data_IF_144750667501
#
_entry.id   IF_144750667501
#
_cell.length_a   1.000
_cell.length_b   1.000
_cell.length_c   1.000
_cell.angle_alpha   90.00
_cell.angle_beta   90.00
_cell.angle_gamma   90.00
#
_symmetry.space_group_name_H-M   'P 1'
#
loop_
_entity.id
_entity.type
_entity.pdbx_description
1 polymer ?
#
# COMPACT_ATOMS: atom_id res chain seq x y z
N UNK A 1 42.12 -22.19 -50.72
CA UNK A 1 41.86 -20.92 -49.65
C UNK A 1 42.95 -21.10 -48.64
N UNK A 2 43.77 -20.07 -48.96
CA UNK A 2 44.55 -20.29 -47.39
C UNK A 2 44.12 -19.73 -45.99
N UNK A 3 44.44 -20.98 -45.32
CA UNK A 3 44.21 -21.15 -44.05
C UNK A 3 44.27 -19.68 -42.95
N UNK A 4 44.70 -18.68 -43.72
CA UNK A 4 45.12 -17.22 -43.37
C UNK A 4 42.84 -16.73 -43.88
N UNK A 5 42.75 -16.85 -44.70
CA UNK A 5 41.24 -16.36 -45.26
C UNK A 5 40.05 -17.06 -44.36
N UNK A 6 40.25 -18.75 -43.88
CA UNK A 6 39.20 -19.08 -43.27
C UNK A 6 39.15 -18.84 -41.54
N UNK A 7 40.16 -18.18 -41.16
CA UNK A 7 40.39 -18.05 -39.75
C UNK A 7 40.01 -16.33 -39.48
N UNK A 8 39.95 -15.61 -40.58
CA UNK A 8 39.70 -13.69 -40.96
C UNK A 8 38.13 -14.18 -40.83
N UNK A 9 37.72 -14.92 -41.56
CA UNK A 9 36.25 -15.18 -41.85
C UNK A 9 35.12 -15.37 -40.39
N UNK A 10 35.67 -16.15 -39.93
CA UNK A 10 35.48 -16.86 -38.38
C UNK A 10 35.53 -15.83 -37.41
N UNK A 11 36.66 -14.64 -37.24
CA UNK A 11 36.71 -13.92 -36.47
C UNK A 11 35.91 -12.90 -36.69
N UNK A 12 35.06 -12.88 -38.13
CA UNK A 12 34.17 -11.42 -38.54
C UNK A 12 33.10 -11.94 -38.34
N UNK A 13 32.48 -13.47 -38.87
CA UNK A 13 30.86 -13.81 -38.08
C UNK A 13 31.13 -14.07 -36.25
N UNK A 14 32.49 -14.52 -35.89
CA UNK A 14 32.07 -14.26 -34.20
C UNK A 14 31.89 -13.16 -33.94
N UNK A 15 32.69 -12.38 -34.11
CA UNK A 15 32.73 -10.86 -33.83
C UNK A 15 31.76 -9.90 -33.97
N UNK A 16 30.81 -10.35 -35.35
CA UNK A 16 29.46 -9.87 -35.43
C UNK A 16 28.55 -10.16 -34.79
N UNK A 17 28.62 -11.78 -34.20
CA UNK A 17 27.44 -12.17 -33.22
C UNK A 17 27.82 -11.36 -31.73
N UNK A 18 29.12 -11.78 -31.51
CA UNK A 18 29.43 -10.65 -30.24
C UNK A 18 29.24 -9.40 -29.60
N UNK A 19 29.32 -8.85 -30.23
CA UNK A 19 28.73 -7.23 -30.03
C UNK A 19 27.63 -6.92 -29.81
N UNK A 20 26.55 -7.57 -30.71
CA UNK A 20 25.25 -7.14 -30.33
C UNK A 20 24.78 -8.00 -29.10
N UNK A 21 25.28 -9.39 -29.08
CA UNK A 21 24.74 -9.71 -27.44
C UNK A 21 25.52 -9.90 -26.40
N UNK A 22 26.48 -8.57 -26.68
CA UNK A 22 26.68 -7.78 -25.24
C UNK A 22 26.30 -6.68 -25.09
N UNK A 23 25.97 -5.91 -26.02
CA UNK A 23 24.71 -4.53 -25.65
C UNK A 23 23.90 -5.23 -25.15
N UNK A 24 23.25 -5.85 -25.65
CA UNK A 24 21.82 -6.69 -25.39
C UNK A 24 22.09 -6.72 -23.66
N UNK A 25 22.89 -7.93 -23.50
CA UNK A 25 23.19 -8.57 -22.32
C UNK A 25 23.52 -7.45 -21.43
N UNK A 26 24.95 -6.22 -21.82
CA UNK A 26 24.44 -5.25 -21.00
C UNK A 26 23.60 -4.14 -20.40
N UNK A 27 22.14 -4.13 -21.44
CA UNK A 27 21.28 -3.60 -21.15
C UNK A 27 20.28 -4.00 -20.24
N UNK A 28 19.97 -4.99 -20.78
CA UNK A 28 18.86 -6.74 -19.64
C UNK A 28 19.76 -6.18 -18.53
N UNK A 29 21.14 -6.46 -17.82
CA UNK A 29 21.37 -6.43 -16.64
C UNK A 29 21.24 -4.90 -16.09
N UNK A 30 21.29 -3.85 -16.82
CA UNK A 30 21.40 -2.04 -16.61
C UNK A 30 19.54 -2.05 -15.75
N UNK A 31 19.00 -2.59 -17.07
CA UNK A 31 17.40 -2.42 -16.52
C UNK A 31 16.79 -3.11 -15.53
N UNK A 32 17.38 -4.84 -15.26
CA UNK A 32 17.21 -5.31 -13.76
C UNK A 32 17.49 -4.56 -12.64
N UNK A 33 18.76 -4.41 -12.66
CA UNK A 33 19.26 -3.49 -11.48
C UNK A 33 18.30 -2.01 -11.22
N UNK A 34 17.89 -1.42 -12.21
CA UNK A 34 17.42 -0.39 -11.78
C UNK A 34 16.39 -0.40 -11.65
N UNK A 35 15.07 -1.44 -12.23
CA UNK A 35 13.69 -1.62 -12.12
C UNK A 35 13.83 -2.81 -10.40
N UNK A 36 14.33 -3.32 -9.76
CA UNK A 36 14.58 -3.97 -9.03
C UNK A 36 14.62 -2.53 -7.36
N UNK A 37 15.74 -1.71 -7.94
CA UNK A 37 15.77 -0.59 -7.32
C UNK A 37 14.47 0.50 -6.95
N UNK A 38 13.87 0.90 -7.98
CA UNK A 38 12.63 1.54 -7.97
C UNK A 38 11.63 0.27 -7.02
N UNK A 39 11.35 -0.69 -7.04
CA UNK A 39 10.60 -1.74 -6.62
C UNK A 39 10.66 -1.36 -5.38
N UNK A 40 11.75 -1.42 -4.45
CA UNK A 40 12.43 -1.20 -3.17
C UNK A 40 11.67 0.25 -2.86
N UNK A 41 12.54 1.07 -3.56
CA UNK A 41 12.14 2.39 -3.18
C UNK A 41 10.92 2.43 -3.36
N UNK A 42 9.79 2.36 -4.03
CA UNK A 42 8.48 2.33 -3.93
C UNK A 42 7.38 1.37 -2.51
N UNK A 43 8.67 0.13 -2.60
CA UNK A 43 7.53 -1.10 -1.22
C UNK A 43 8.45 -0.09 0.05
N UNK A 44 9.26 0.75 0.33
CA UNK A 44 9.71 1.39 1.28
C UNK A 44 8.94 2.69 1.19
N UNK A 45 8.90 3.41 0.65
CA UNK A 45 8.09 4.36 0.77
C UNK A 45 6.68 4.72 0.37
N UNK A 46 6.04 3.43 0.24
CA UNK A 46 4.54 2.84 0.75
C UNK A 46 4.19 2.62 1.63
N UNK A 47 5.49 2.14 2.37
CA UNK A 47 5.50 1.19 4.14
C UNK A 47 5.47 2.49 4.97
N UNK A 48 6.44 3.13 4.62
CA UNK A 48 6.33 4.77 5.70
C UNK A 48 5.09 5.57 5.47
N UNK A 49 4.99 5.66 4.14
CA UNK A 49 3.54 6.20 4.24
C UNK A 49 2.13 6.00 4.25
N UNK A 50 2.10 4.02 4.83
CA UNK A 50 1.15 3.47 5.21
C UNK A 50 1.00 3.68 6.87
N UNK A 51 2.29 3.81 7.48
CA UNK A 51 2.49 3.95 8.95
C UNK A 51 2.11 5.38 9.10
N UNK A 52 2.76 6.03 8.68
CA UNK A 52 2.24 7.87 8.71
C UNK A 52 0.17 7.90 8.23
N UNK A 53 0.16 7.00 7.07
CA UNK A 53 -1.64 6.85 7.31
C UNK A 53 -2.58 6.99 8.32
N UNK A 54 -1.57 5.99 9.29
CA UNK A 54 -2.90 5.98 10.55
C UNK A 54 -2.17 5.85 11.68
N UNK A 55 -1.27 7.16 11.79
CA UNK A 55 -0.69 7.58 12.73
C UNK A 55 -1.88 8.93 13.30
N UNK A 56 -2.39 8.79 14.25
CA UNK A 56 -3.10 9.28 14.59
C UNK A 56 -2.64 11.12 15.22
N UNK A 57 -3.14 12.00 14.95
CA UNK A 57 -2.79 13.02 14.70
C UNK A 57 -4.01 14.17 15.35
N UNK A 58 -5.28 13.26 16.06
CA UNK A 58 -6.46 14.48 16.72
C UNK A 58 -6.13 14.39 17.86
N UNK A 59 -6.31 15.36 18.76
CA UNK A 59 -6.51 15.52 20.25
C UNK A 59 -7.07 14.16 20.88
N UNK A 60 -8.41 13.66 20.33
CA UNK A 60 -9.33 13.01 20.44
C UNK A 60 -9.15 11.78 20.79
N UNK A 61 -8.50 11.24 19.48
CA UNK A 61 -7.48 9.78 19.40
C UNK A 61 -6.32 9.63 20.26
N UNK A 62 -5.60 10.95 20.42
CA UNK A 62 -4.65 10.68 21.32
C UNK A 62 -4.87 10.47 23.06
N UNK A 63 -6.25 11.18 23.20
CA UNK A 63 -6.67 10.58 24.80
C UNK A 63 -6.95 8.92 24.34
N UNK A 64 -7.01 8.50 23.65
CA UNK A 64 -7.59 6.94 23.45
C UNK A 64 -5.89 5.89 23.03
N UNK A 65 -4.66 6.62 22.91
CA UNK A 65 -3.19 6.32 22.79
C UNK A 65 -2.95 6.21 24.23
N UNK A 66 -3.18 7.31 24.83
CA UNK A 66 -2.64 7.81 26.29
C UNK A 66 -3.05 6.78 27.32
N UNK A 67 -4.53 6.37 26.91
CA UNK A 67 -5.07 5.31 28.17
C UNK A 67 -4.68 3.64 28.56
N UNK A 68 -3.96 3.55 26.61
CA UNK A 68 -3.65 2.02 26.97
C UNK A 68 -4.66 1.30 25.52
N UNK A 69 -5.62 2.05 25.20
CA UNK A 69 -6.79 1.69 24.88
C UNK A 69 -6.70 0.69 23.39
N UNK A 70 -6.88 -0.16 23.12
CA UNK A 70 -6.95 -0.67 21.38
C UNK A 70 -7.31 0.44 20.99
N UNK A 71 -6.20 0.54 19.71
CA UNK A 71 -6.52 1.40 18.57
C UNK A 71 -7.78 0.97 17.57
N UNK A 72 -9.15 1.46 17.93
CA UNK A 72 -9.93 1.15 16.74
C UNK A 72 -9.89 1.93 15.83
N UNK A 73 -9.27 0.91 14.76
CA UNK A 73 -8.72 1.51 13.37
C UNK A 73 -9.83 1.56 12.41
N UNK A 74 -11.06 1.38 12.90
CA UNK A 74 -12.27 2.01 12.53
C UNK A 74 -12.84 3.50 12.02
N UNK A 75 -12.54 3.89 13.05
CA UNK A 75 -12.52 5.56 13.41
C UNK A 75 -11.64 6.80 13.31
N UNK A 76 -10.13 6.02 12.55
CA UNK A 76 -9.28 7.02 12.44
C UNK A 76 -9.24 8.05 11.29
N UNK A 77 -9.39 9.06 11.69
CA UNK A 77 -8.95 9.80 10.35
C UNK A 77 -7.37 9.67 9.60
N UNK A 78 -7.41 9.08 8.17
CA UNK A 78 -6.45 9.31 7.73
C UNK A 78 -5.91 10.32 7.94
N UNK A 79 -4.58 10.23 8.00
CA UNK A 79 -3.66 11.29 7.94
C UNK A 79 -3.00 11.56 6.14
N UNK A 80 -4.26 11.63 5.49
CA UNK A 80 -3.63 12.10 3.76
C UNK A 80 -2.54 12.88 3.36
N UNK A 81 -2.13 13.19 3.91
CA UNK A 81 -1.37 14.55 3.52
C UNK A 81 0.56 14.16 3.79
N UNK A 82 0.27 14.43 5.47
CA UNK A 82 1.37 13.66 5.91
C UNK A 82 2.13 12.36 5.14
N UNK A 83 0.94 11.15 5.16
CA UNK A 83 1.29 9.81 4.55
C UNK A 83 2.04 10.17 3.10
N UNK A 84 1.55 11.38 2.08
CA UNK A 84 2.13 11.56 0.96
C UNK A 84 3.33 12.73 0.81
N UNK A 85 3.57 13.26 2.21
CA UNK A 85 4.59 13.92 2.17
C UNK A 85 6.19 12.57 2.52
N UNK A 86 5.25 11.89 3.39
CA UNK A 86 6.50 11.12 4.32
C UNK A 86 6.71 10.10 2.58
N UNK A 87 6.00 9.63 2.47
CA UNK A 87 5.96 8.87 0.76
C UNK A 87 7.02 9.64 0.04
N UNK A 88 6.84 10.66 -0.58
CA UNK A 88 7.49 11.86 -1.23
C UNK A 88 9.18 11.41 -0.60
N UNK A 89 8.98 12.31 0.89
CA UNK A 89 10.52 11.93 1.35
C UNK A 89 11.37 10.93 1.46
N UNK A 90 10.54 10.07 1.74
CA UNK A 90 11.35 8.38 1.66
C UNK A 90 11.77 8.17 0.18
N UNK A 91 11.19 8.62 -1.00
CA UNK A 91 11.56 8.27 -2.39
C UNK A 91 12.98 9.46 -2.46
N UNK A 92 12.80 10.22 -1.81
CA UNK A 92 14.06 11.02 -2.23
C UNK A 92 14.95 11.09 -1.41
N UNK A 93 14.56 10.58 -0.10
CA UNK A 93 16.30 9.60 0.21
C UNK A 93 16.85 8.44 -0.42
N UNK A 94 15.80 7.45 -0.99
CA UNK A 94 16.42 6.42 -1.55
C UNK A 94 16.78 6.46 -2.98
N UNK A 95 16.66 8.00 -3.52
CA UNK A 95 17.72 8.31 -4.86
C UNK A 95 18.49 9.18 -4.44
N UNK A 96 18.90 9.78 -3.39
CA UNK A 96 19.82 10.87 -3.00
C UNK A 96 19.33 12.10 -3.89
N UNK A 97 18.26 12.46 -3.78
CA UNK A 97 18.03 13.49 -4.94
C UNK A 97 17.06 14.66 -3.80
N UNK A 98 17.12 14.38 -2.28
CA UNK A 98 16.67 15.50 -1.37
C UNK A 98 16.86 16.85 -1.81
N UNK A 99 17.90 17.39 -2.06
CA UNK A 99 18.31 18.67 -2.38
C UNK A 99 18.18 18.84 -3.86
N UNK A 100 17.68 18.11 -4.73
CA UNK A 100 17.68 18.31 -5.84
C UNK A 100 15.95 18.56 -6.51
N UNK A 101 15.80 19.83 -6.52
CA UNK A 101 14.00 20.20 -6.70
C UNK A 101 13.70 19.67 -8.29
N UNK A 102 14.61 19.97 -8.98
CA UNK A 102 14.53 19.32 -10.42
C UNK A 102 14.19 18.06 -10.91
N UNK A 103 14.80 17.17 -9.71
CA UNK A 103 14.78 15.61 -9.96
C UNK A 103 14.09 15.32 -9.24
N UNK A 104 13.49 16.04 -7.96
CA UNK A 104 12.10 15.64 -7.45
C UNK A 104 10.93 15.54 -8.13
N UNK A 105 10.65 16.79 -8.34
CA UNK A 105 9.64 16.89 -9.76
C UNK A 105 9.47 16.02 -10.73
N UNK A 106 10.71 15.72 -11.37
CA UNK A 106 10.85 14.83 -12.28
C UNK A 106 10.45 13.31 -12.14
N UNK A 107 10.46 12.98 -10.85
CA UNK A 107 10.16 11.89 -10.15
C UNK A 107 8.62 11.70 -9.86
N UNK A 108 7.83 12.99 -9.57
CA UNK A 108 6.48 13.21 -9.00
C UNK A 108 6.07 13.04 -10.55
N UNK A 109 6.00 13.62 -11.49
CA UNK A 109 5.38 13.15 -12.78
C UNK A 109 5.19 12.07 -12.86
N UNK A 110 6.37 11.36 -12.78
CA UNK A 110 6.32 9.54 -12.98
C UNK A 110 5.31 8.95 -11.89
N UNK A 111 4.80 9.47 -11.17
CA UNK A 111 3.60 8.98 -9.84
C UNK A 111 2.57 9.49 -9.97
N UNK A 112 1.75 9.05 -11.16
CA UNK A 112 0.83 10.26 -11.80
C UNK A 112 -0.76 9.59 -10.81
N UNK A 113 -0.69 8.49 -9.91
CA UNK A 113 -1.86 7.91 -9.02
C UNK A 113 -1.03 7.07 -7.86
N UNK A 114 -1.47 7.58 -6.81
CA UNK A 114 -1.51 7.14 -5.36
C UNK A 114 -3.20 6.77 -4.66
N UNK A 115 -2.86 5.79 -4.16
CA UNK A 115 -4.17 5.29 -3.44
C UNK A 115 -4.07 4.94 -1.77
N UNK A 116 -4.69 6.04 -1.42
CA UNK A 116 -4.56 5.63 0.30
C UNK A 116 -6.21 5.13 0.61
N UNK A 117 -6.09 4.09 0.98
CA UNK A 117 -7.04 3.15 1.37
C UNK A 117 -7.27 2.74 2.90
N UNK A 118 -8.79 3.35 3.22
CA UNK A 118 -9.18 3.40 4.39
C UNK A 118 -9.94 2.46 4.61
N UNK A 119 -10.48 2.48 6.21
CA UNK A 119 -11.67 1.35 6.69
C UNK A 119 -13.00 1.36 5.63
N UNK A 120 -13.59 2.45 5.57
CA UNK A 120 -15.24 2.70 4.76
C UNK A 120 -14.85 2.84 3.02
N UNK A 121 -13.67 2.93 2.32
CA UNK A 121 -12.99 3.46 1.07
C UNK A 121 -11.86 3.90 0.73
N UNK A 122 -11.64 4.30 -0.02
CA UNK A 122 -10.15 4.91 -0.44
C UNK A 122 -10.19 5.87 -1.25
N UNK A 123 -9.08 6.91 -1.70
CA UNK A 123 -8.68 8.40 -1.46
C UNK A 123 -8.06 7.93 -3.13
N UNK A 124 -8.05 8.79 -3.93
CA UNK A 124 -7.17 9.10 -4.73
C UNK A 124 -6.57 10.20 -5.26
N UNK A 125 -5.17 9.93 -5.07
CA UNK A 125 -4.73 11.16 -5.45
C UNK A 125 -3.85 11.34 -6.69
N UNK A 126 -4.15 12.45 -7.25
CA UNK A 126 -3.84 12.49 -8.98
C UNK A 126 -3.49 14.18 -9.30
N UNK A 127 -2.72 14.43 -10.38
CA UNK A 127 -2.78 15.86 -11.02
C UNK A 127 -4.15 16.70 -10.93
N UNK A 128 -4.09 17.82 -10.48
CA UNK A 128 -5.31 18.82 -11.29
C UNK A 128 -5.06 18.90 -12.47
N UNK A 129 -6.55 19.41 -12.41
CA UNK A 129 -6.79 20.14 -13.82
C UNK A 129 -5.82 20.98 -14.44
N UNK A 130 -6.13 22.13 -13.52
CA UNK A 130 -4.87 23.27 -13.80
C UNK A 130 -3.32 22.91 -13.38
N UNK A 131 -2.89 22.39 -13.52
CA UNK A 131 -1.54 21.63 -13.78
C UNK A 131 -0.89 22.27 -12.08
N UNK A 132 -1.74 22.64 -11.29
CA UNK A 132 -1.16 23.28 -10.09
C UNK A 132 -0.79 22.70 -8.73
N UNK A 133 -0.38 21.01 -9.18
CA UNK A 133 0.14 19.70 -8.65
C UNK A 133 -0.86 18.85 -7.67
N UNK A 134 -1.25 18.21 -7.33
CA UNK A 134 -1.98 17.21 -6.87
C UNK A 134 -2.92 17.42 -6.04
N UNK A 135 -4.02 16.36 -6.27
CA UNK A 135 -4.74 16.48 -4.98
C UNK A 135 -5.46 15.26 -4.60
N UNK A 136 -5.74 15.12 -3.34
CA UNK A 136 -6.60 13.82 -2.95
C UNK A 136 -8.02 14.21 -3.47
N UNK A 137 -8.76 13.19 -3.92
CA UNK A 137 -10.15 13.08 -4.29
C UNK A 137 -11.03 12.68 -2.97
N UNK A 138 -12.47 13.09 -2.84
CA UNK A 138 -13.13 12.59 -2.52
C UNK A 138 -12.80 11.26 -1.75
N UNK A 139 -13.55 10.73 -0.73
CA UNK A 139 -13.78 9.00 -0.61
C UNK A 139 -14.69 8.56 -1.08
N UNK A 140 -14.10 7.79 -1.92
CA UNK A 140 -14.82 6.49 -2.78
C UNK A 140 -15.12 5.30 -1.71
N UNK A 141 -16.30 5.25 -1.65
CA UNK A 141 -16.97 4.33 -0.81
C UNK A 141 -17.15 3.02 -1.08
N UNK A 142 -16.94 1.61 -0.85
CA UNK A 142 -16.99 0.53 -1.31
C UNK A 142 -18.38 0.21 -1.16
N UNK A 143 -19.02 0.53 -2.42
CA UNK A 143 -20.06 0.10 -2.69
C UNK A 143 -21.04 -0.63 -3.98
N UNK A 144 -22.04 -1.65 -3.50
CA UNK A 144 -23.01 -2.19 -4.64
C UNK A 144 -24.46 -2.19 -4.41
N UNK A 145 -24.43 -2.23 -5.72
CA UNK A 145 -25.97 -1.92 -5.70
C UNK A 145 -27.01 -3.21 -5.91
N UNK A 146 -27.31 -4.31 -5.27
CA UNK A 146 -28.31 -5.70 -5.30
C UNK A 146 -29.80 -5.34 -5.22
N UNK A 147 -30.47 -5.27 -6.31
CA UNK A 147 -31.74 -4.72 -6.38
C UNK A 147 -32.11 -3.73 -5.98
N UNK A 148 -32.75 -3.40 -5.04
CA UNK A 148 -33.71 -2.54 -3.96
C UNK A 148 -32.45 -2.00 -3.14
N UNK A 149 -30.84 -2.67 -2.85
CA UNK A 149 -30.11 -2.44 -1.97
C UNK A 149 -29.12 -2.14 -2.05
N UNK A 150 -28.72 -0.80 -2.07
CA UNK A 150 -27.35 0.00 -1.79
C UNK A 150 -26.76 -0.59 -0.53
N UNK A 151 -25.65 -1.30 -0.55
CA UNK A 151 -24.48 -1.80 0.30
C UNK A 151 -23.75 -1.42 0.60
N UNK A 152 -22.59 -0.76 1.55
CA UNK A 152 -21.76 -0.46 1.72
C UNK A 152 -21.25 -1.47 2.85
N UNK A 153 -19.70 -1.63 2.11
CA UNK A 153 -18.90 -2.62 2.41
C UNK A 153 -17.89 -1.28 3.40
N UNK A 154 -17.50 -2.08 4.43
CA UNK A 154 -16.17 -1.79 5.15
C UNK A 154 -14.90 -2.88 4.96
N UNK A 155 -13.98 -2.33 5.02
CA UNK A 155 -13.09 -3.55 5.10
C UNK A 155 -12.72 -4.64 6.09
N UNK A 156 -13.28 -4.25 7.05
CA UNK A 156 -13.98 -5.48 8.19
C UNK A 156 -15.21 -5.99 7.62
N UNK A 157 -15.83 -6.38 8.90
CA UNK A 157 -17.31 -7.02 8.67
C UNK A 157 -18.49 -6.66 9.02
N UNK A 158 -18.83 -4.93 9.04
CA UNK A 158 -19.34 -3.88 9.47
C UNK A 158 -20.03 -3.66 7.73
N UNK A 159 -21.15 -3.41 7.85
CA UNK A 159 -21.50 -3.40 6.79
C UNK A 159 -22.97 -2.22 6.98
N UNK A 160 -23.25 -1.18 5.74
CA UNK A 160 -24.17 -0.32 6.04
C UNK A 160 -24.86 -0.50 4.41
N UNK A 161 -26.19 -0.95 5.26
CA UNK A 161 -27.36 -1.25 3.77
C UNK A 161 -28.38 -0.34 4.42
N UNK A 162 -28.87 0.43 2.44
CA UNK A 162 -29.61 1.29 2.12
C UNK A 162 -30.89 0.77 1.25
N UNK A 163 -31.74 0.06 1.58
CA UNK A 163 -33.31 0.23 0.88
C UNK A 163 -33.13 1.76 0.26
N UNK A 164 -33.11 1.23 -1.13
CA UNK A 164 -32.91 2.12 -2.52
C UNK A 164 -34.68 3.17 -2.20
N UNK A 165 -35.62 2.09 -2.06
CA UNK A 165 -36.76 3.03 -2.26
C UNK A 165 -37.49 2.96 -1.31
N UNK A 166 -37.24 2.37 0.12
CA UNK A 166 -38.14 2.73 1.41
C UNK A 166 -37.04 4.42 2.08
N UNK A 167 -35.99 4.17 1.67
CA UNK A 167 -34.67 5.13 2.61
C UNK A 167 -34.47 4.65 3.44
N UNK A 168 -34.57 3.58 4.21
CA UNK A 168 -34.42 3.17 5.47
C UNK A 168 -32.97 2.71 5.49
N UNK A 169 -32.00 2.94 6.15
CA UNK A 169 -31.20 2.55 6.45
C UNK A 169 -30.49 1.50 7.80
N UNK A 170 -29.94 0.29 7.62
CA UNK A 170 -29.23 -0.26 8.45
C UNK A 170 -27.80 -0.70 9.23
N UNK A 171 -27.23 -0.64 10.26
CA UNK A 171 -25.86 -0.73 10.10
C UNK A 171 -25.56 -1.69 11.02
N UNK A 172 -24.86 -2.90 10.94
CA UNK A 172 -24.67 -3.86 11.52
C UNK A 172 -23.49 -4.86 10.87
N UNK A 173 -22.93 -5.52 12.06
CA UNK A 173 -22.06 -6.68 10.74
C UNK A 173 -22.76 -7.40 9.97
N UNK A 174 -22.10 -8.32 9.36
CA UNK A 174 -22.85 -8.72 8.02
C UNK A 174 -23.62 -10.37 8.59
N UNK A 175 -23.29 -10.63 10.26
CA UNK A 175 -24.31 -11.74 10.51
C UNK A 175 -26.12 -11.40 11.09
N UNK A 176 -25.66 -10.24 11.80
CA UNK A 176 -26.76 -9.69 12.11
C UNK A 176 -27.57 -8.80 10.75
N UNK A 177 -27.27 -8.55 9.94
CA UNK A 177 -27.98 -8.04 8.90
C UNK A 177 -28.54 -9.44 7.91
N UNK A 178 -27.81 -10.56 8.20
CA UNK A 178 -27.93 -12.02 6.97
C UNK A 178 -29.47 -12.17 7.53
N UNK A 179 -29.78 -12.46 8.38
CA UNK A 179 -31.67 -12.95 8.49
C UNK A 179 -32.39 -11.59 8.59
N UNK A 180 -32.32 -10.03 7.97
CA UNK A 180 -32.93 -9.29 7.42
C UNK A 180 -32.59 -9.30 5.81
N UNK A 181 -31.76 -9.86 4.83
CA UNK A 181 -31.47 -9.68 3.84
C UNK A 181 -31.05 -11.25 3.18
N UNK A 182 -31.69 -12.02 3.41
CA UNK A 182 -31.49 -13.62 3.05
C UNK A 182 -31.00 -13.88 1.58
N UNK A 183 -31.35 -13.08 0.55
CA UNK A 183 -31.31 -12.75 -0.83
C UNK A 183 -30.26 -11.80 -1.13
N UNK A 184 -29.71 -11.43 -0.32
CA UNK A 184 -28.57 -10.97 -0.80
C UNK A 184 -26.88 -11.23 -0.85
N UNK A 185 -25.96 -10.54 -0.67
CA UNK A 185 -24.43 -10.93 -0.60
C UNK A 185 -24.32 -11.22 0.99
N UNK A 186 -25.15 -11.19 1.91
CA UNK A 186 -24.74 -11.21 3.28
C UNK A 186 -25.13 -12.35 3.89
N UNK A 187 -25.89 -13.14 3.20
CA UNK A 187 -26.27 -14.43 3.68
C UNK A 187 -25.62 -15.49 4.20
N UNK A 188 -24.29 -15.31 3.43
CA UNK A 188 -23.12 -16.24 4.28
C UNK A 188 -21.62 -15.84 4.07
N UNK A 189 -20.38 -15.77 4.75
CA UNK A 189 -19.66 -15.24 4.91
C UNK A 189 -18.94 -15.32 3.64
N UNK A 190 -18.76 -16.79 2.92
CA UNK A 190 -17.74 -17.38 1.66
C UNK A 190 -18.72 -16.09 0.63
N UNK A 191 -19.68 -16.44 0.27
CA UNK A 191 -20.44 -14.84 -0.61
C UNK A 191 -19.93 -13.95 -0.11
N UNK A 192 -20.19 -13.08 1.16
CA UNK A 192 -19.95 -11.83 1.40
C UNK A 192 -18.52 -11.23 1.10
N UNK A 193 -17.67 -12.34 1.48
CA UNK A 193 -16.27 -12.16 0.98
C UNK A 193 -15.74 -11.86 0.21
N UNK A 194 -16.52 -12.83 -0.95
CA UNK A 194 -16.29 -12.80 -2.36
C UNK A 194 -17.01 -11.55 -2.98
N UNK A 195 -17.75 -11.22 -2.64
CA UNK A 195 -18.56 -10.08 -3.70
C UNK A 195 -17.59 -8.86 -2.97
N UNK A 196 -17.48 -9.13 -1.45
CA UNK A 196 -16.84 -7.31 -1.01
C UNK A 196 -15.77 -7.20 -1.65
N UNK A 197 -14.76 -8.41 -2.26
CA UNK A 197 -13.24 -8.32 -2.55
C UNK A 197 -13.56 -7.98 -4.08
N UNK A 198 -14.66 -8.48 -5.01
CA UNK A 198 -14.96 -8.28 -6.19
C UNK A 198 -15.77 -6.66 -6.41
N UNK A 199 -16.08 -6.03 -5.18
CA UNK A 199 -16.41 -4.86 -5.51
C UNK A 199 -15.42 -3.85 -5.33
N UNK A 200 -14.42 -4.52 -4.38
CA UNK A 200 -13.48 -3.41 -3.97
C UNK A 200 -12.31 -3.17 -5.25
N UNK A 201 -12.23 -4.35 -5.83
CA UNK A 201 -11.04 -4.89 -6.75
C UNK A 201 -12.14 -3.86 -8.09
N UNK A 202 -13.51 -4.14 -8.77
CA UNK A 202 -13.52 -3.28 -9.28
C UNK A 202 -13.90 -2.15 -9.06
N UNK A 203 -14.01 -1.19 -8.36
CA UNK A 203 -13.92 -0.24 -7.69
C UNK A 203 -12.97 0.81 -8.15
N UNK A 204 -11.44 0.35 -7.57
CA UNK A 204 -10.35 0.17 -7.61
C UNK A 204 -9.67 0.39 -9.08
N UNK A 205 -10.24 -0.90 -9.87
CA UNK A 205 -9.70 -0.82 -11.31
C UNK A 205 -10.19 0.16 -12.05
N UNK A 206 -11.65 0.40 -12.00
CA UNK A 206 -12.50 1.47 -12.84
C UNK A 206 -11.53 2.63 -12.06
N UNK A 207 -11.22 3.12 -11.24
CA UNK A 207 -10.92 4.57 -11.21
C UNK A 207 -9.34 4.65 -11.26
N UNK A 208 -8.58 3.74 -11.20
CA UNK A 208 -7.46 3.55 -12.41
C UNK A 208 -7.38 4.07 -13.57
N UNK A 209 -8.52 3.16 -14.45
CA UNK A 209 -8.57 3.64 -15.63
C UNK A 209 -8.98 5.14 -15.84
N UNK A 210 -10.01 5.57 -14.99
CA UNK A 210 -10.33 7.24 -14.58
C UNK A 210 -9.44 8.12 -14.84
N UNK A 211 -8.41 8.16 -13.81
CA UNK A 211 -7.63 8.51 -13.07
C UNK A 211 -6.10 8.85 -14.10
N UNK A 212 -6.10 7.60 -15.06
CA UNK A 212 -4.86 7.73 -15.47
C UNK A 212 -5.05 8.20 -17.05
N UNK A 213 -6.33 7.68 -17.55
CA UNK A 213 -6.89 8.79 -18.47
C UNK A 213 -6.90 10.26 -18.27
N UNK A 214 -7.42 11.20 -17.81
CA UNK A 214 -7.77 11.85 -17.10
C UNK A 214 -5.93 13.05 -16.78
N UNK A 215 -4.77 11.74 -16.08
CA UNK A 215 -3.79 12.41 -16.54
C UNK A 215 -2.61 12.74 -17.60
N UNK A 216 -3.41 11.37 -18.49
CA UNK A 216 -2.83 11.51 -20.30
C UNK A 216 -3.86 13.02 -20.62
N UNK A 217 -4.67 13.58 -20.26
CA UNK A 217 -5.11 14.54 -20.75
C UNK A 217 -4.50 15.89 -20.09
N UNK A 218 -4.54 15.54 -19.46
CA UNK A 218 -3.36 16.49 -18.42
C UNK A 218 -1.98 16.97 -19.30
N UNK A 219 -1.28 15.37 -18.98
CA UNK A 219 0.09 16.01 -19.63
C UNK A 219 0.18 16.00 -21.36
N UNK A 220 -0.86 15.63 -22.03
CA UNK A 220 -1.29 16.46 -23.33
C UNK A 220 -1.51 18.25 -23.32
N UNK A 221 -1.88 18.31 -22.65
CA UNK A 221 -2.33 19.73 -22.35
C UNK A 221 -1.64 20.64 -21.96
N UNK A 222 -0.36 20.54 -20.64
CA UNK A 222 0.87 20.92 -20.25
C UNK A 222 2.08 20.58 -21.53
N UNK A 223 1.82 20.02 -22.55
CA UNK A 223 3.01 19.93 -22.81
C UNK A 223 3.63 18.51 -22.35
N UNK A 224 3.66 17.48 -21.48
CA UNK A 224 4.73 16.84 -20.79
C UNK A 224 4.52 15.54 -21.75
N UNK A 225 5.75 15.49 -22.19
CA UNK A 225 6.00 14.10 -23.18
C UNK A 225 5.84 12.60 -22.60
N UNK A 226 4.73 12.44 -21.26
CA UNK A 226 4.62 11.11 -20.88
C UNK A 226 3.38 10.90 -21.54
N UNK A 227 3.07 9.40 -21.38
CA UNK A 227 1.91 8.50 -21.27
C UNK A 227 1.62 7.64 -20.44
N UNK A 228 0.65 7.46 -19.52
CA UNK A 228 0.64 6.84 -18.72
C UNK A 228 0.04 5.25 -19.21
N UNK A 229 0.14 4.71 -18.28
CA UNK A 229 -0.64 3.46 -19.29
C UNK A 229 -1.36 2.85 -17.97
N UNK A 230 -2.36 2.21 -18.33
CA UNK A 230 -3.53 1.98 -16.94
C UNK A 230 -3.01 1.05 -15.96
N UNK A 231 -2.45 1.25 -14.58
CA UNK A 231 -2.02 0.01 -13.79
C UNK A 231 -3.03 -1.28 -13.84
N UNK A 232 -2.24 -2.38 -14.08
CA UNK A 232 -3.30 -3.74 -13.84
C UNK A 232 -2.61 -3.97 -12.02
N UNK A 233 -4.65 -3.98 -12.07
CA UNK A 233 -4.86 -4.16 -10.63
C UNK A 233 -4.81 -5.66 -10.05
N UNK A 234 -5.84 -6.08 -10.99
CA UNK A 234 -6.03 -7.66 -10.77
C UNK A 234 -7.17 -7.96 -9.69
N UNK A 235 -6.63 -9.23 -9.12
CA UNK A 235 -7.95 -9.53 -7.73
C UNK A 235 -6.92 -9.38 -6.65
N UNK A 236 -6.41 -8.37 -5.87
CA UNK A 236 -5.88 -8.52 -4.43
C UNK A 236 -6.83 -8.13 -3.43
N UNK A 237 -6.54 -9.15 -2.54
CA UNK A 237 -7.09 -9.06 -1.15
C UNK A 237 -6.38 -7.75 -0.51
N UNK A 238 -7.46 -6.88 0.07
CA UNK A 238 -7.87 -5.68 0.77
C UNK A 238 -8.31 -5.83 1.73
N UNK A 239 -7.75 -5.99 2.76
CA UNK A 239 -8.89 -6.31 3.82
C UNK A 239 -7.39 -5.18 5.21
N UNK A 240 -6.97 -4.66 4.78
CA UNK A 240 -6.27 -3.36 5.40
C UNK A 240 -6.13 -2.03 5.38
N UNK A 241 -5.91 -0.79 5.99
CA UNK A 241 -5.42 0.48 5.51
C UNK A 241 -4.00 0.50 4.55
N UNK A 242 -4.07 0.45 3.48
CA UNK A 242 -2.52 0.73 2.65
C UNK A 242 -2.66 1.97 1.78
N UNK A 243 -1.25 1.93 1.59
CA UNK A 243 -0.69 3.19 0.82
C UNK A 243 -0.17 2.24 -0.30
N UNK A 244 -0.53 2.76 -1.82
CA UNK A 244 -0.37 2.49 -3.10
C UNK A 244 -0.04 3.57 -4.34
N UNK A 245 0.87 3.09 -5.07
CA UNK A 245 1.42 4.08 -5.43
C UNK A 245 2.18 3.46 -7.14
N UNK A 246 1.60 4.18 -8.03
CA UNK A 246 1.85 3.27 -8.97
C UNK A 246 3.08 4.27 -10.09
N UNK A 247 4.22 3.69 -10.19
CA UNK A 247 5.42 4.15 -10.74
C UNK A 247 5.56 3.83 -12.15
N UNK A 248 5.42 4.88 -13.41
CA UNK A 248 5.70 4.83 -15.04
C UNK A 248 6.81 5.75 -15.53
N UNK A 249 7.49 5.51 -16.48
CA UNK A 249 7.70 6.35 -17.56
C UNK A 249 9.43 6.56 -17.48
N UNK A 250 10.07 5.43 -17.34
CA UNK A 250 11.22 4.89 -17.18
C UNK A 250 11.58 4.60 -18.94
N UNK A 251 11.60 4.69 -19.94
CA UNK A 251 12.07 4.26 -20.83
C UNK A 251 13.50 3.56 -20.97
N UNK A 252 13.93 1.84 -20.41
CA UNK A 252 15.32 1.81 -20.95
C UNK A 252 16.07 1.79 -22.28
N UNK A 253 17.41 1.97 -22.20
CA UNK A 253 17.69 2.05 -23.92
C UNK A 253 17.57 0.58 -23.92
N UNK A 254 17.38 0.89 -24.82
CA UNK A 254 18.00 -0.99 -25.73
C UNK A 254 16.52 -1.96 -26.03
N UNK A 255 15.40 -1.39 -25.05
CA UNK A 255 14.21 -2.17 -24.71
C UNK A 255 12.80 -1.31 -25.65
N UNK A 256 11.76 -1.59 -26.08
CA UNK A 256 10.58 -0.33 -26.26
C UNK A 256 9.86 -0.37 -25.33
N UNK A 257 10.13 -1.11 -24.61
CA UNK A 257 9.45 -1.45 -22.93
C UNK A 257 9.30 -0.06 -21.85
N UNK A 258 8.47 0.16 -21.52
CA UNK A 258 8.31 1.25 -20.30
C UNK A 258 8.18 0.94 -19.40
N UNK A 259 8.93 0.92 -18.18
CA UNK A 259 9.15 0.15 -16.73
C UNK A 259 7.86 0.69 -16.29
N UNK A 260 7.20 -0.13 -15.94
CA UNK A 260 6.02 0.20 -15.43
C UNK A 260 6.07 -0.32 -13.66
N UNK A 261 6.45 -0.10 -12.76
CA UNK A 261 6.75 -0.60 -11.39
C UNK A 261 5.53 0.09 -10.47
N UNK A 262 5.03 -1.46 -9.01
CA UNK A 262 3.97 -1.04 -8.53
C UNK A 262 4.42 -1.23 -7.15
N UNK A 263 4.42 -0.39 -6.80
CA UNK A 263 4.49 -0.11 -4.79
C UNK A 263 3.08 -0.47 -4.47
N UNK A 264 2.85 -1.27 -3.51
CA UNK A 264 2.40 -1.55 -2.84
C UNK A 264 2.89 -2.12 -1.38
N UNK A 265 1.99 -1.08 -0.19
CA UNK A 265 2.52 -1.97 1.30
C UNK A 265 0.80 -1.79 2.28
N UNK A 266 0.33 -3.07 2.61
CA UNK A 266 -0.63 -2.94 3.82
C UNK A 266 0.10 -2.60 4.79
N UNK A 267 -0.81 -2.08 5.84
CA UNK A 267 -0.53 -2.42 7.32
C UNK A 267 0.09 -3.86 7.91
N UNK A 268 0.28 -4.80 7.02
CA UNK A 268 0.67 -5.86 8.11
C UNK A 268 1.91 -5.45 8.00
N UNK A 269 1.99 -4.70 9.17
CA UNK A 269 3.39 -5.00 10.18
C UNK A 269 3.19 -3.78 10.92
N UNK A 270 2.04 -3.92 11.62
CA UNK A 270 2.44 -3.99 13.36
C UNK A 270 3.16 -5.42 13.51
N UNK A 271 4.88 -5.32 13.41
CA UNK A 271 5.00 -6.04 14.27
C UNK A 271 4.65 -5.93 15.55
N UNK A 272 3.82 -6.45 16.28
CA UNK A 272 3.22 -6.52 17.36
C UNK A 272 4.08 -7.45 17.56
N UNK A 273 4.70 -6.69 18.90
CA UNK A 273 6.63 -6.83 19.72
C UNK A 273 5.33 -7.98 20.93
N UNK A 274 5.43 -9.34 20.56
CA UNK A 274 4.78 -10.18 21.69
C UNK A 274 5.23 -9.73 23.43
N UNK A 275 4.41 -9.45 23.94
CA UNK A 275 4.85 -9.05 25.11
C UNK A 275 4.73 -10.46 25.88
N UNK A 276 6.39 -10.33 26.37
CA UNK A 276 6.48 -12.01 26.75
C UNK A 276 6.49 -11.75 28.57
N UNK A 277 5.54 -12.14 29.28
CA UNK A 277 5.38 -12.06 30.95
C UNK A 277 6.06 -13.73 31.10
N UNK A 278 6.71 -13.03 32.23
CA UNK A 278 7.87 -14.06 33.14
C UNK A 278 7.64 -14.12 34.61
N UNK A 279 7.68 -15.23 35.60
CA UNK A 279 8.40 -15.11 37.14
C UNK A 279 10.00 -15.22 37.07
N UNK A 280 10.43 -14.80 37.87
CA UNK A 280 11.96 -14.49 38.08
C UNK A 280 11.92 -13.71 39.76
N UNK A 281 12.12 -14.69 40.53
CA UNK A 281 12.62 -14.54 41.58
C UNK A 281 11.43 -14.48 42.62
N UNK A 282 10.28 -14.83 42.01
CA UNK A 282 8.95 -14.43 43.05
C UNK A 282 8.56 -13.54 42.09
N UNK A 283 8.99 -12.58 40.98
CA UNK A 283 8.22 -11.03 40.79
C UNK A 283 8.12 -11.63 39.27
N UNK A 284 7.06 -11.38 39.27
CA UNK A 284 6.02 -10.94 37.71
C UNK A 284 6.73 -10.02 36.88
N UNK A 285 7.22 -10.13 35.91
CA UNK A 285 8.21 -9.45 35.01
C UNK A 285 7.56 -9.71 33.51
N UNK A 286 7.20 -8.33 32.50
CA UNK A 286 7.64 -8.54 31.23
C UNK A 286 8.20 -7.92 30.66
N UNK A 287 8.30 -8.00 28.94
CA UNK A 287 9.54 -7.92 28.12
C UNK A 287 8.78 -7.84 26.62
N UNK A 288 9.35 -7.10 25.89
CA UNK A 288 9.48 -7.54 24.10
C UNK A 288 10.41 -8.22 23.46
N UNK A 289 11.18 -8.64 24.88
CA UNK A 289 12.11 -9.82 24.64
C UNK A 289 12.33 -11.45 24.59
N UNK A 290 11.88 -12.03 23.86
CA UNK A 290 11.70 -13.45 24.73
C UNK A 290 13.00 -14.13 25.46
N UNK A 291 12.99 -14.32 26.55
CA UNK A 291 13.54 -14.95 27.98
C UNK A 291 13.40 -16.52 27.15
N UNK A 292 14.62 -17.27 26.97
CA UNK A 292 15.06 -18.78 26.95
C UNK A 292 15.18 -19.90 27.91
N UNK A 293 15.49 -18.66 29.41
CA UNK A 293 15.99 -19.01 30.79
C UNK A 293 15.22 -18.84 32.03
N UNK A 294 14.20 -18.62 31.37
CA UNK A 294 13.20 -18.65 32.33
C UNK A 294 11.73 -19.51 32.43
N UNK A 295 11.03 -19.69 33.62
CA UNK A 295 9.80 -20.33 33.48
C UNK A 295 8.51 -20.43 32.48
N UNK A 296 7.69 -20.59 33.29
CA UNK A 296 6.18 -20.68 32.23
C UNK A 296 6.50 -19.10 31.52
N UNK A 297 6.33 -19.09 30.29
CA UNK A 297 5.90 -17.92 29.55
C UNK A 297 4.60 -17.75 29.63
N UNK A 298 3.75 -16.59 30.20
CA UNK A 298 2.52 -15.86 29.36
C UNK A 298 2.51 -14.96 28.65
N UNK A 299 2.00 -15.02 27.48
CA UNK A 299 1.93 -13.84 26.72
C UNK A 299 0.83 -12.89 26.70
N UNK A 300 0.99 -11.69 26.50
CA UNK A 300 0.31 -10.56 26.28
C UNK A 300 0.36 -9.99 25.41
N UNK A 301 -1.33 -9.26 24.73
CA UNK A 301 -1.15 -8.67 23.63
C UNK A 301 -0.51 -7.51 23.61
N UNK A 302 -0.05 -6.64 25.09
CA UNK A 302 0.54 -5.35 25.22
C UNK A 302 1.03 -5.49 26.61
N UNK A 303 2.08 -4.20 26.60
CA UNK A 303 2.72 -3.92 28.40
C UNK A 303 1.20 -3.50 29.59
N UNK A 304 0.39 -2.99 28.64
CA UNK A 304 -0.72 -2.47 29.52
C UNK A 304 -1.84 -3.69 30.52
N UNK A 305 -2.02 -4.71 29.10
CA UNK A 305 -2.70 -5.79 29.74
C UNK A 305 -1.94 -6.73 30.76
N UNK A 306 -0.47 -6.76 30.69
CA UNK A 306 0.88 -7.74 31.27
C UNK A 306 0.46 -6.71 32.83
N UNK A 307 0.56 -5.59 32.76
CA UNK A 307 0.67 -4.46 33.91
C UNK A 307 -1.34 -4.84 35.01
N UNK A 308 -1.79 -4.87 34.22
CA UNK A 308 -3.12 -5.39 34.84
C UNK A 308 -2.96 -6.51 35.43
N UNK A 309 -2.66 -7.58 34.77
CA UNK A 309 -2.13 -9.16 34.98
C UNK A 309 -1.47 -9.12 35.73
N UNK A 310 -0.43 -8.45 36.59
CA UNK A 310 0.45 -7.61 37.92
C UNK A 310 1.41 -8.30 37.92
N UNK A 311 1.65 -7.86 36.21
CA UNK A 311 3.52 -7.84 35.55
C UNK A 311 3.63 -6.58 36.00
N UNK A 312 5.61 -6.22 36.33
CA UNK A 312 5.63 -5.49 35.93
C UNK A 312 7.09 -5.09 35.31
N UNK A 313 7.44 -3.93 33.76
CA UNK A 313 8.24 -4.02 33.00
C UNK A 313 9.28 -4.39 33.45
N UNK A 314 10.50 -5.16 32.74
CA UNK A 314 11.64 -5.61 33.25
C UNK A 314 12.45 -5.05 33.20
N UNK A 315 13.18 -3.95 34.28
CA UNK A 315 14.02 -3.32 34.72
C UNK A 315 15.21 -2.86 33.41
N UNK A 316 15.72 -4.31 33.26
CA UNK A 316 16.47 -4.88 32.38
C UNK A 316 16.59 -3.96 30.80
N UNK A 317 15.34 -4.22 30.40
CA UNK A 317 15.00 -3.78 28.95
C UNK A 317 14.41 -2.51 29.13
N UNK A 318 13.52 -1.68 29.90
CA UNK A 318 12.47 -0.49 30.25
C UNK A 318 13.15 0.90 31.07
N UNK A 319 14.41 -0.01 31.63
CA UNK A 319 14.90 1.92 32.20
C UNK A 319 16.35 1.65 31.28
N UNK A 320 16.30 2.94 31.10
CA UNK A 320 17.74 3.56 30.78
C UNK A 320 18.40 4.88 31.71
#
# INVERSE_FOLDING_TARGET
>A
MSCKHFFMIMVIVLFSFYLPNRVEQDSIITTEILSKQYDEMLVSATSDATKTLIQVTDSYSNEFFSEGTKVDYRNINLNLDAALDRFYKTIYLNLNIEENYAYQEGIRHRIPIKIAVGYEGFYINSFKTDGSGETWSDIHKFSDVQGDLLIHFTLGEEVIVTNTKTKVTKTGTRENLASLYPDSCLKDEVTFNKVKSQVINSLIQSDLEFYTTRNNQIALKYGWNMNFNIPYWGNRAIDNTAFIAFYQGDAFFGNDKMHDSFGYSTSQNVERKDVYGYIIDGNKLYSDNKLTNVGVLTYFESPYEAAISGYAPDPKYYIK
#
